data_IF_399586337023
#
_entry.id   IF_399586337023
#
_cell.length_a   1.000
_cell.length_b   1.000
_cell.length_c   1.000
_cell.angle_alpha   90.00
_cell.angle_beta   90.00
_cell.angle_gamma   90.00
#
_symmetry.space_group_name_H-M   'P 1'
#
loop_
_entity.id
_entity.type
_entity.pdbx_description
1 polymer ?
#
# COMPACT_ATOMS: atom_id res chain seq x y z
N UNK A 1 -8.24 20.14 16.01
CA UNK A 1 -8.30 19.38 17.10
C UNK A 1 -6.84 18.79 17.74
N UNK A 2 -7.09 18.65 19.26
CA UNK A 2 -6.29 18.97 20.07
C UNK A 2 -5.83 17.74 20.17
N UNK A 3 -4.53 17.33 19.86
CA UNK A 3 -3.94 15.49 19.95
C UNK A 3 -3.41 15.42 21.47
N UNK A 4 -3.78 14.45 22.24
CA UNK A 4 -3.12 14.39 23.40
C UNK A 4 -2.34 13.24 23.47
N UNK A 5 -1.42 12.76 23.65
CA UNK A 5 -0.13 12.01 23.64
C UNK A 5 -0.75 11.36 24.52
N UNK A 6 -0.75 9.54 24.35
CA UNK A 6 -1.21 8.74 24.97
C UNK A 6 -0.97 7.31 25.03
N UNK A 7 0.64 6.70 25.20
CA UNK A 7 0.86 5.47 24.74
C UNK A 7 -0.06 4.26 25.18
N UNK A 8 -0.35 3.06 24.53
CA UNK A 8 -1.14 1.94 25.24
C UNK A 8 -0.70 1.07 24.86
N UNK A 9 0.34 0.13 25.68
CA UNK A 9 0.52 -1.45 25.44
C UNK A 9 -0.29 -2.62 24.72
N UNK A 10 -0.42 -3.17 23.70
CA UNK A 10 -1.45 -4.13 23.27
C UNK A 10 -1.21 -4.67 21.68
N UNK A 11 -2.08 -5.42 21.41
CA UNK A 11 -2.40 -6.33 20.09
C UNK A 11 -3.29 -6.13 19.54
N UNK A 12 -3.32 -6.09 18.14
CA UNK A 12 -4.31 -4.87 17.49
C UNK A 12 -5.21 -6.37 17.28
N UNK A 13 -4.90 -7.89 17.32
CA UNK A 13 -5.31 -9.21 17.19
C UNK A 13 -6.29 -9.42 18.79
N UNK A 14 -6.17 -8.93 19.55
CA UNK A 14 -6.69 -8.72 20.73
C UNK A 14 -7.29 -7.89 21.14
N UNK A 15 -8.58 -8.46 20.83
CA UNK A 15 -10.34 -7.61 21.31
C UNK A 15 -9.93 -6.41 22.52
N UNK A 16 -9.65 -7.58 23.66
CA UNK A 16 -9.64 -6.59 25.28
C UNK A 16 -8.64 -5.32 24.62
N UNK A 17 -7.30 -5.94 24.00
CA UNK A 17 -6.39 -4.86 24.17
C UNK A 17 -7.27 -3.17 23.22
N UNK A 18 -7.51 -3.67 22.30
CA UNK A 18 -8.37 -2.58 21.21
C UNK A 18 -9.35 -1.98 21.86
N UNK A 19 -10.36 -2.80 22.95
CA UNK A 19 -11.53 -2.47 23.21
C UNK A 19 -11.00 -1.07 24.47
N UNK A 20 -9.72 -1.22 25.52
CA UNK A 20 -9.17 -0.43 26.03
C UNK A 20 -8.60 0.84 25.39
N UNK A 21 -7.64 0.33 24.39
CA UNK A 21 -7.77 1.43 23.91
C UNK A 21 -8.48 2.43 22.92
N UNK A 22 -9.36 2.44 22.37
CA UNK A 22 -10.29 3.21 22.33
C UNK A 22 -11.52 4.08 22.70
N UNK A 23 -11.21 3.51 24.50
CA UNK A 23 -11.69 4.02 25.44
C UNK A 23 -11.39 6.00 25.59
N UNK A 24 -12.59 6.63 25.20
CA UNK A 24 -12.26 8.36 25.02
C UNK A 24 -11.57 8.62 23.68
N UNK A 25 -11.46 8.15 22.48
CA UNK A 25 -11.16 8.72 21.51
C UNK A 25 -11.96 9.02 21.01
N UNK A 26 -11.77 10.15 19.93
CA UNK A 26 -12.55 10.68 19.44
C UNK A 26 -13.01 9.92 17.40
N UNK A 27 -11.44 9.11 17.00
CA UNK A 27 -11.55 8.60 16.07
C UNK A 27 -10.51 7.70 16.05
N UNK A 28 -10.22 6.90 14.76
CA UNK A 28 -9.11 6.23 14.88
C UNK A 28 -8.37 5.90 13.55
N UNK A 29 -7.28 6.04 13.06
CA UNK A 29 -6.68 4.84 12.13
C UNK A 29 -5.99 3.90 12.24
N UNK A 30 -6.38 2.94 11.25
CA UNK A 30 -6.53 1.51 11.35
C UNK A 30 -5.52 1.29 10.11
N UNK A 31 -4.18 0.64 10.31
CA UNK A 31 -3.12 0.02 9.18
C UNK A 31 -3.08 -1.13 9.80
N UNK A 32 -3.18 -2.26 8.83
CA UNK A 32 -2.71 -3.83 9.27
C UNK A 32 -1.37 -3.94 8.62
N UNK A 33 -0.64 -5.48 8.96
CA UNK A 33 0.44 -5.24 8.56
C UNK A 33 0.26 -7.07 8.27
N UNK A 34 -0.24 -7.46 6.71
CA UNK A 34 -0.66 -8.69 6.12
C UNK A 34 0.40 -9.44 6.42
N UNK A 35 2.31 -9.23 6.40
CA UNK A 35 3.48 -9.97 6.42
C UNK A 35 3.63 -10.49 7.60
N UNK A 36 2.69 -9.62 8.98
CA UNK A 36 3.26 -9.93 10.50
C UNK A 36 2.36 -10.91 10.79
N UNK A 37 1.27 -11.32 10.03
CA UNK A 37 -0.09 -11.74 10.85
C UNK A 37 -0.75 -13.16 9.92
N UNK A 38 -0.09 -12.66 8.93
CA UNK A 38 -1.03 -13.59 6.90
C UNK A 38 -2.35 -13.41 6.89
N UNK A 39 -2.37 -13.76 5.96
CA UNK A 39 -3.37 -13.34 4.96
C UNK A 39 -5.00 -13.97 5.38
N UNK A 40 -4.61 -15.49 5.93
CA UNK A 40 -5.53 -15.98 6.82
C UNK A 40 -6.56 -15.23 7.97
N UNK A 41 -5.55 -14.50 8.73
CA UNK A 41 -6.21 -13.85 10.17
C UNK A 41 -7.32 -12.47 9.28
N UNK A 42 -6.54 -11.87 8.31
CA UNK A 42 -7.14 -11.24 7.53
C UNK A 42 -8.04 -11.01 6.96
N UNK A 43 -8.13 -12.27 6.46
CA UNK A 43 -9.59 -12.67 5.67
C UNK A 43 -10.53 -13.35 6.17
N UNK A 44 -10.67 -14.70 7.48
CA UNK A 44 -11.19 -15.17 8.19
C UNK A 44 -12.39 -14.02 7.71
N UNK A 45 -13.25 -13.09 8.48
CA UNK A 45 -13.86 -12.40 8.31
C UNK A 45 -15.05 -12.05 7.43
N UNK A 46 -13.87 -12.31 5.68
CA UNK A 46 -14.54 -12.32 4.63
C UNK A 46 -15.21 -13.48 3.91
N UNK A 47 -14.70 -14.50 4.62
CA UNK A 47 -14.92 -15.76 3.46
C UNK A 47 -16.34 -16.16 4.57
N UNK A 48 -16.48 -15.82 6.02
CA UNK A 48 -17.88 -15.63 7.16
C UNK A 48 -19.05 -14.97 6.38
N UNK A 49 -18.56 -13.64 5.31
CA UNK A 49 -19.76 -13.26 4.91
C UNK A 49 -20.25 -13.60 3.38
N UNK A 50 -19.52 -14.08 2.88
CA UNK A 50 -19.55 -15.27 1.45
C UNK A 50 -20.80 -16.22 1.93
N UNK A 51 -20.22 -17.41 2.79
CA UNK A 51 -20.90 -18.09 2.97
C UNK A 51 -21.58 -17.97 4.15
N UNK A 52 -22.53 -17.10 4.69
CA UNK A 52 -23.71 -16.51 4.87
C UNK A 52 -24.13 -16.25 3.69
N UNK A 53 -24.04 -15.59 2.60
CA UNK A 53 -24.62 -15.06 1.26
C UNK A 53 -25.27 -16.27 0.75
N UNK A 54 -24.51 -17.48 1.14
CA UNK A 54 -24.45 -18.84 0.09
C UNK A 54 -25.69 -19.47 0.78
N UNK A 55 -26.10 -19.38 2.02
CA UNK A 55 -27.02 -19.72 2.62
C UNK A 55 -28.57 -19.03 3.11
N UNK A 56 -28.43 -18.05 2.19
CA UNK A 56 -29.64 -17.52 2.42
C UNK A 56 -30.46 -17.42 0.96
N UNK A 57 -31.42 -17.94 0.65
CA UNK A 57 -32.47 -18.36 -0.37
C UNK A 57 -32.94 -17.26 -0.99
N UNK A 58 -32.62 -15.79 -0.39
CA UNK A 58 -33.14 -14.74 -1.47
C UNK A 58 -32.11 -14.40 -1.59
N UNK A 59 -31.07 -14.19 -1.48
CA UNK A 59 -29.61 -13.98 -1.84
C UNK A 59 -28.91 -14.26 -3.57
N UNK A 60 -29.18 -13.03 -4.48
CA UNK A 60 -28.81 -13.53 -5.94
C UNK A 60 -27.54 -13.19 -6.87
N UNK A 61 -27.06 -12.72 -6.13
CA UNK A 61 -25.59 -12.03 -7.11
C UNK A 61 -24.44 -11.36 -5.62
N UNK A 62 -23.45 -12.09 -6.45
CA UNK A 62 -22.02 -11.76 -5.15
C UNK A 62 -20.98 -11.96 -6.18
N UNK A 63 -20.69 -10.16 -6.67
CA UNK A 63 -19.64 -9.73 -7.55
C UNK A 63 -18.02 -9.63 -6.88
N UNK A 64 -16.79 -10.24 -6.87
CA UNK A 64 -15.76 -10.06 -7.14
C UNK A 64 -14.94 -10.42 -8.48
N UNK A 65 -13.88 -10.31 -8.36
CA UNK A 65 -12.58 -9.90 -9.35
C UNK A 65 -11.72 -11.10 -9.18
N UNK A 66 -11.68 -12.00 -9.41
CA UNK A 66 -10.76 -13.02 -9.03
C UNK A 66 -9.84 -13.93 -9.74
N UNK A 67 -9.20 -12.89 -10.73
CA UNK A 67 -8.09 -13.63 -11.58
C UNK A 67 -7.04 -13.89 -11.48
N UNK A 68 -6.15 -15.19 -10.91
CA UNK A 68 -5.44 -15.04 -10.05
C UNK A 68 -3.85 -15.52 -10.38
N UNK A 69 -3.92 -14.57 -11.73
CA UNK A 69 -2.78 -13.65 -12.27
C UNK A 69 -2.47 -12.38 -11.27
N UNK A 70 -3.48 -11.80 -10.74
CA UNK A 70 -3.37 -10.58 -10.01
C UNK A 70 -3.34 -10.87 -8.41
N UNK A 71 -3.45 -12.08 -8.15
CA UNK A 71 -3.54 -12.62 -6.94
C UNK A 71 -1.90 -11.54 -6.12
N UNK A 72 -2.63 -11.02 -4.81
CA UNK A 72 -1.25 -10.30 -3.74
C UNK A 72 -2.47 -10.25 -2.76
N UNK A 73 -1.65 -11.07 -1.67
CA UNK A 73 -2.04 -11.43 -0.28
C UNK A 73 -2.36 -10.24 0.16
N UNK A 74 -1.92 -8.85 0.27
CA UNK A 74 -1.99 -7.62 0.90
C UNK A 74 -2.88 -6.51 0.22
N UNK A 75 -3.44 -6.76 -0.60
CA UNK A 75 -3.99 -6.41 -1.55
C UNK A 75 -5.66 -6.91 -1.38
N UNK A 76 -5.72 -8.71 -1.56
CA UNK A 76 -6.81 -9.18 -1.29
C UNK A 76 -7.34 -8.98 0.06
N UNK A 77 -6.55 -8.97 0.65
CA UNK A 77 -7.45 -8.92 2.25
C UNK A 77 -7.47 -7.26 2.21
N UNK A 78 -7.42 -6.37 1.79
CA UNK A 78 -7.56 -5.06 1.94
C UNK A 78 -9.03 -4.63 1.32
N UNK A 79 -8.96 -5.01 0.09
CA UNK A 79 -9.97 -4.70 -0.74
C UNK A 79 -10.94 -5.95 -0.12
N UNK A 80 -10.61 -6.98 0.84
CA UNK A 80 -12.30 -7.40 1.28
C UNK A 80 -12.94 -6.62 2.68
N UNK A 81 -11.83 -6.13 3.06
CA UNK A 81 -12.21 -4.86 4.38
C UNK A 81 -12.73 -3.95 4.11
N UNK A 82 -11.95 -3.04 2.80
CA UNK A 82 -12.77 -2.34 1.98
C UNK A 82 -14.36 -2.51 1.45
N UNK A 83 -14.64 -3.31 1.02
CA UNK A 83 -15.96 -3.95 0.60
C UNK A 83 -16.77 -4.37 1.58
N UNK A 84 -16.20 -5.04 2.67
CA UNK A 84 -17.30 -5.02 4.04
C UNK A 84 -17.66 -3.67 4.83
N UNK A 85 -16.48 -2.30 4.39
CA UNK A 85 -16.78 -1.31 4.87
C UNK A 85 -17.94 -0.76 4.35
N UNK A 86 -17.99 -0.78 2.79
CA UNK A 86 -18.54 0.00 1.93
C UNK A 86 -19.85 -0.49 2.08
N UNK A 87 -20.19 -1.73 2.65
CA UNK A 87 -21.64 -2.36 3.10
C UNK A 87 -22.24 -2.09 4.32
N UNK A 88 -21.11 -1.03 5.05
CA UNK A 88 -21.44 -0.77 6.36
C UNK A 88 -22.61 0.77 6.39
N UNK A 89 -23.50 1.32 6.81
CA UNK A 89 -23.94 2.36 7.32
C UNK A 89 -22.89 3.54 7.60
N UNK A 90 -22.62 4.50 7.26
CA UNK A 90 -21.87 5.86 7.61
C UNK A 90 -22.77 7.18 6.85
N UNK A 91 -22.47 8.08 8.52
CA UNK A 91 -23.26 9.23 8.31
C UNK A 91 -22.28 10.22 8.74
N UNK A 92 -22.26 11.19 8.30
CA UNK A 92 -21.65 12.42 8.76
C UNK A 92 -21.79 13.63 9.67
N UNK A 93 -22.95 12.70 10.34
CA UNK A 93 -24.29 13.70 11.04
C UNK A 93 -23.74 14.13 12.96
N UNK A 94 -22.19 13.74 12.93
CA UNK A 94 -21.47 13.82 14.22
C UNK A 94 -22.18 13.06 15.37
N UNK A 95 -22.84 12.01 14.67
CA UNK A 95 -23.86 11.37 16.18
C UNK A 95 -23.55 10.00 15.68
N UNK A 96 -23.52 9.45 14.60
CA UNK A 96 -23.39 8.39 13.84
C UNK A 96 -21.78 8.00 14.05
N UNK A 97 -21.68 6.65 13.63
CA UNK A 97 -20.13 5.91 13.38
C UNK A 97 -20.04 6.81 11.88
N UNK A 98 -19.04 7.14 11.39
CA UNK A 98 -18.23 7.67 10.10
C UNK A 98 -17.49 6.21 9.76
N UNK A 99 -17.04 6.09 8.39
CA UNK A 99 -15.87 5.62 8.17
C UNK A 99 -15.33 5.88 7.14
N UNK A 100 -14.07 6.07 6.72
CA UNK A 100 -13.76 6.33 5.39
C UNK A 100 -12.41 5.34 5.21
N UNK A 101 -12.31 4.94 3.56
CA UNK A 101 -11.31 4.30 3.49
C UNK A 101 -10.65 5.00 2.70
N UNK A 102 -8.76 4.97 3.11
CA UNK A 102 -7.66 5.80 2.35
C UNK A 102 -6.82 4.33 1.59
N UNK A 103 -7.33 4.52 0.27
CA UNK A 103 -6.77 3.38 -0.43
C UNK A 103 -5.14 4.34 -1.17
N UNK A 104 -4.16 3.67 -0.94
CA UNK A 104 -2.82 3.82 -1.09
C UNK A 104 -2.54 3.11 -2.20
N UNK A 105 -0.87 3.30 -2.37
CA UNK A 105 -0.21 2.27 -3.37
C UNK A 105 1.49 2.50 -2.63
N UNK A 106 2.44 1.59 -3.35
CA UNK A 106 3.89 1.50 -2.73
C UNK A 106 4.10 3.00 -2.39
N UNK A 107 4.90 2.91 -0.88
CA UNK A 107 5.86 4.00 -0.17
C UNK A 107 6.75 4.55 -1.31
N UNK A 108 6.91 5.60 -1.64
CA UNK A 108 8.08 6.25 -2.08
C UNK A 108 9.29 6.18 -1.35
N UNK A 109 9.45 6.20 0.12
CA UNK A 109 9.99 5.32 0.68
C UNK A 109 10.91 3.91 0.32
N UNK A 110 9.88 3.49 -0.63
CA UNK A 110 10.57 2.39 -1.14
C UNK A 110 11.38 2.80 -2.54
N UNK A 111 11.70 3.28 -2.92
CA UNK A 111 12.58 4.26 -3.89
C UNK A 111 14.23 3.39 -3.35
N UNK A 112 14.92 3.24 -2.25
CA UNK A 112 15.68 3.04 -1.74
C UNK A 112 15.57 1.23 -1.43
N UNK A 113 14.74 0.49 -1.86
CA UNK A 113 14.45 -1.25 -1.82
C UNK A 113 14.23 -1.65 -2.76
N UNK A 114 14.01 -2.53 -2.62
CA UNK A 114 14.08 -3.52 -4.45
C UNK A 114 12.04 -3.63 -4.88
N UNK A 115 11.45 -2.93 -4.26
CA UNK A 115 10.51 -2.65 -4.39
C UNK A 115 9.50 -2.06 -6.15
N UNK A 116 10.19 -0.53 -5.55
CA UNK A 116 10.53 0.73 -6.08
C UNK A 116 11.74 1.37 -7.05
N UNK A 117 12.94 0.77 -5.86
CA UNK A 117 14.41 1.27 -6.31
C UNK A 117 14.61 0.48 -7.54
N UNK A 118 16.21 0.85 -7.80
CA UNK A 118 16.59 0.78 -9.11
C UNK A 118 17.39 -0.99 -8.65
N UNK A 119 18.12 -1.46 -9.50
CA UNK A 119 18.68 -2.89 -9.89
C UNK A 119 20.36 -1.75 -9.12
N UNK A 120 20.46 -2.89 -8.36
CA UNK A 120 21.87 -2.88 -7.64
C UNK A 120 23.47 -2.02 -8.25
N UNK A 121 22.89 -3.11 -9.51
CA UNK A 121 24.11 -2.81 -10.95
C UNK A 121 23.62 -1.63 -12.04
N UNK A 122 24.82 -0.80 -12.46
CA UNK A 122 24.33 0.36 -13.23
C UNK A 122 25.06 -0.11 -14.25
N UNK A 123 24.26 0.58 -15.52
CA UNK A 123 24.78 0.40 -16.67
C UNK A 123 25.53 1.63 -17.02
N UNK A 124 27.16 1.46 -17.66
CA UNK A 124 27.89 2.71 -18.48
C UNK A 124 27.59 4.12 -17.12
N UNK A 125 27.49 3.69 -15.72
CA UNK A 125 27.40 4.89 -14.65
C UNK A 125 25.96 5.43 -14.33
N UNK A 126 24.69 4.74 -15.50
CA UNK A 126 23.27 5.10 -15.49
C UNK A 126 22.38 4.37 -14.05
N UNK A 127 21.53 4.36 -13.54
CA UNK A 127 21.08 3.71 -12.69
C UNK A 127 19.94 3.23 -12.95
N UNK A 128 19.92 1.99 -13.27
CA UNK A 128 19.19 1.20 -14.04
C UNK A 128 17.57 0.73 -13.38
N UNK A 129 16.70 0.97 -13.57
CA UNK A 129 15.02 1.13 -13.24
C UNK A 129 14.72 -0.49 -13.86
N UNK A 130 14.55 -1.21 -13.28
CA UNK A 130 13.95 -2.76 -14.31
C UNK A 130 12.81 -3.41 -13.30
N UNK A 131 12.24 -2.15 -12.82
CA UNK A 131 10.55 -2.64 -12.06
C UNK A 131 9.59 -3.24 -13.23
N UNK A 132 9.22 -4.15 -12.98
CA UNK A 132 7.91 -4.80 -14.32
C UNK A 132 6.88 -4.42 -14.25
N UNK A 133 6.62 -3.76 -14.70
CA UNK A 133 5.40 -3.02 -14.52
C UNK A 133 5.01 -2.24 -15.48
N UNK A 134 5.28 -2.86 -16.75
CA UNK A 134 4.83 -2.83 -18.27
C UNK A 134 4.99 -1.60 -18.34
N UNK A 135 3.94 -0.95 -19.27
CA UNK A 135 3.33 0.44 -19.56
C UNK A 135 2.14 1.20 -18.79
N UNK A 136 1.88 0.29 -17.70
CA UNK A 136 0.97 0.66 -17.21
C UNK A 136 1.75 1.97 -15.63
N UNK A 137 0.97 2.77 -14.44
CA UNK A 137 1.08 3.04 -13.72
C UNK A 137 0.96 2.77 -12.56
N UNK A 138 2.21 3.66 -11.73
CA UNK A 138 1.97 3.14 -10.44
C UNK A 138 1.80 4.39 -9.67
N UNK A 139 0.55 4.11 -8.61
CA UNK A 139 0.13 5.24 -7.76
C UNK A 139 0.85 5.45 -6.22
N UNK A 140 2.53 5.72 -6.47
CA UNK A 140 3.20 5.89 -5.34
C UNK A 140 2.74 6.86 -4.17
N UNK A 141 2.93 6.54 -3.23
CA UNK A 141 2.33 7.94 -2.10
C UNK A 141 3.81 7.91 -1.22
N UNK A 142 4.07 9.40 -0.90
CA UNK A 142 4.80 9.26 0.69
C UNK A 142 3.87 8.97 2.00
N UNK A 143 4.82 8.49 3.01
CA UNK A 143 4.46 8.22 4.12
C UNK A 143 3.15 9.46 4.68
N UNK A 144 4.39 10.48 4.85
CA UNK A 144 4.14 12.02 5.37
C UNK A 144 2.43 12.49 4.42
N UNK A 145 2.44 11.82 3.09
CA UNK A 145 1.14 12.51 2.89
C UNK A 145 -0.06 11.43 2.99
N UNK A 146 0.18 10.48 3.84
CA UNK A 146 -0.54 9.45 4.60
C UNK A 146 -0.85 10.34 5.56
N UNK A 147 -0.06 10.92 6.24
CA UNK A 147 -0.64 11.57 7.44
C UNK A 147 -1.47 12.55 7.32
N UNK A 148 -0.99 13.30 6.25
CA UNK A 148 -1.93 14.50 5.95
C UNK A 148 -3.62 13.92 5.85
N UNK A 149 -3.82 12.90 4.76
CA UNK A 149 -5.05 12.19 3.72
C UNK A 149 -5.47 11.59 5.32
N UNK A 150 -5.26 11.21 6.11
CA UNK A 150 -5.74 10.45 7.17
C UNK A 150 -6.25 11.90 8.19
N UNK A 151 -5.37 13.01 8.22
CA UNK A 151 -6.38 13.81 9.27
C UNK A 151 -7.33 14.56 8.35
N UNK A 152 -7.08 14.92 7.04
CA UNK A 152 -8.10 15.38 6.05
C UNK A 152 -9.61 14.24 6.62
N UNK A 153 -9.52 13.23 6.71
CA UNK A 153 -10.39 12.48 6.12
C UNK A 153 -11.14 12.73 7.92
N UNK A 154 -10.50 13.04 9.24
CA UNK A 154 -11.20 13.58 10.47
C UNK A 154 -11.86 15.12 10.02
N UNK A 155 -11.22 15.58 9.59
CA UNK A 155 -11.31 17.06 9.54
C UNK A 155 -12.45 17.61 8.28
N UNK A 156 -12.32 16.63 7.95
CA UNK A 156 -13.89 16.46 6.42
C UNK A 156 -14.65 15.32 6.96
N UNK A 157 -15.00 14.95 7.85
CA UNK A 157 -15.78 13.84 8.15
C UNK A 157 -17.24 13.79 7.60
N UNK A 158 -17.76 14.67 7.22
CA UNK A 158 -19.17 14.53 6.38
C UNK A 158 -18.94 14.45 5.14
N UNK A 159 -17.37 15.08 4.69
CA UNK A 159 -18.07 15.13 3.22
C UNK A 159 -17.25 13.53 2.63
N UNK A 160 -16.12 13.07 3.30
CA UNK A 160 -15.46 11.55 3.29
C UNK A 160 -16.26 10.81 3.91
N UNK A 161 -17.17 10.30 4.47
CA UNK A 161 -18.14 9.56 4.89
C UNK A 161 -18.78 8.73 3.97
N UNK A 162 -18.53 7.57 4.16
CA UNK A 162 -18.20 6.37 3.30
C UNK A 162 -18.22 6.46 1.76
N UNK A 163 -17.10 7.33 1.89
CA UNK A 163 -15.54 7.04 0.76
C UNK A 163 -14.67 6.34 0.35
N UNK A 164 -14.23 5.93 -0.16
CA UNK A 164 -13.02 5.64 -0.68
C UNK A 164 -11.89 6.42 -1.49
N UNK A 165 -11.38 7.58 -0.74
CA UNK A 165 -10.42 8.28 -1.25
C UNK A 165 -8.86 7.39 -2.01
N UNK A 166 -8.75 6.81 -2.99
CA UNK A 166 -7.73 6.67 -3.61
C UNK A 166 -6.52 7.90 -4.00
N UNK A 167 -5.70 8.19 -3.10
CA UNK A 167 -4.74 8.60 -3.21
C UNK A 167 -3.34 8.03 -3.44
N UNK A 168 -2.87 9.40 -4.18
CA UNK A 168 -0.99 9.14 -4.83
C UNK A 168 -0.57 10.38 -4.25
N UNK A 169 0.95 10.03 -3.81
CA UNK A 169 1.78 11.28 -4.12
C UNK A 169 1.79 11.60 -5.61
N UNK A 170 2.18 10.60 -6.49
CA UNK A 170 2.60 10.31 -7.63
C UNK A 170 1.74 9.50 -8.47
N UNK A 171 1.33 9.52 -9.67
CA UNK A 171 1.03 8.11 -10.62
C UNK A 171 1.52 8.48 -11.99
N UNK A 172 2.85 7.10 -11.97
CA UNK A 172 3.60 7.53 -13.12
C UNK A 172 3.58 6.32 -13.71
N UNK A 173 3.88 6.26 -14.80
CA UNK A 173 5.24 5.24 -15.26
C UNK A 173 6.56 4.89 -14.84
N UNK A 174 7.01 3.72 -15.04
CA UNK A 174 8.68 4.08 -14.74
C UNK A 174 9.54 4.83 -15.81
N UNK A 175 9.09 5.07 -16.86
CA UNK A 175 9.85 5.97 -17.49
C UNK A 175 9.64 7.29 -17.44
N UNK A 176 8.66 7.80 -16.51
CA UNK A 176 8.29 9.13 -15.93
C UNK A 176 9.39 9.20 -14.66
N UNK A 177 9.26 8.12 -13.78
CA UNK A 177 10.06 7.87 -12.65
C UNK A 177 11.79 7.98 -12.90
N UNK A 178 12.26 7.38 -14.02
CA UNK A 178 13.19 7.57 -14.65
C UNK A 178 13.50 9.19 -15.07
N UNK A 179 12.79 9.46 -15.93
CA UNK A 179 12.83 10.75 -16.32
C UNK A 179 13.10 11.75 -14.98
N UNK A 180 11.84 12.18 -14.38
CA UNK A 180 11.85 12.78 -13.04
C UNK A 180 13.10 12.82 -11.80
N UNK A 181 13.65 11.38 -11.93
CA UNK A 181 14.59 11.19 -10.85
C UNK A 181 16.14 11.72 -11.63
N UNK A 182 16.07 11.68 -12.73
CA UNK A 182 17.42 12.28 -13.49
C UNK A 182 17.69 14.03 -13.63
N UNK A 183 16.01 14.49 -13.93
CA UNK A 183 15.75 15.57 -13.24
C UNK A 183 16.06 16.61 -12.20
N UNK A 184 15.35 15.41 -10.81
CA UNK A 184 15.80 15.98 -9.52
C UNK A 184 17.64 16.03 -9.21
N UNK A 185 17.97 14.82 -9.65
CA UNK A 185 19.55 14.71 -9.22
C UNK A 185 20.05 15.34 -10.18
N UNK A 186 19.97 15.02 -11.31
CA UNK A 186 21.42 15.16 -12.38
C UNK A 186 22.10 13.97 -12.92
N UNK A 187 21.44 12.71 -11.95
CA UNK A 187 22.24 11.57 -12.17
C UNK A 187 21.71 10.74 -13.24
N UNK A 188 22.52 10.03 -14.45
CA UNK A 188 21.62 9.27 -15.71
C UNK A 188 20.85 7.97 -15.16
N UNK A 189 19.79 8.52 -15.71
CA UNK A 189 19.23 6.62 -15.13
C UNK A 189 18.57 6.16 -16.55
N UNK A 190 18.57 5.02 -16.73
CA UNK A 190 17.77 4.29 -17.70
C UNK A 190 16.88 3.37 -17.45
N UNK A 191 15.78 2.62 -17.92
CA UNK A 191 14.95 1.97 -17.82
C UNK A 191 15.38 0.50 -18.64
N UNK A 192 15.10 -0.42 -18.08
CA UNK A 192 15.51 -1.45 -18.61
C UNK A 192 13.99 -2.74 -18.25
N UNK A 193 13.33 -2.61 -19.54
CA UNK A 193 12.08 -3.64 -19.71
C UNK A 193 12.88 -5.17 -19.35
N UNK A 194 11.87 -5.56 -18.05
CA UNK A 194 11.87 -7.32 -18.13
C UNK A 194 10.39 -7.44 -17.58
N UNK A 195 10.51 -8.83 -18.24
CA UNK A 195 8.98 -9.82 -17.67
C UNK A 195 8.54 -9.83 -16.21
N UNK A 196 7.98 -9.75 -15.74
CA UNK A 196 7.95 -10.45 -14.17
C UNK A 196 8.63 -11.60 -13.87
N UNK A 197 8.47 -12.85 -14.33
CA UNK A 197 9.34 -13.96 -14.65
C UNK A 197 11.19 -13.38 -14.61
N UNK A 198 11.55 -12.90 -15.66
CA UNK A 198 12.92 -12.19 -15.03
C UNK A 198 13.31 -11.83 -14.58
N UNK A 199 12.63 -10.58 -13.98
CA UNK A 199 12.70 -10.07 -12.81
C UNK A 199 12.87 -10.25 -10.81
N UNK A 200 11.83 -11.56 -11.10
CA UNK A 200 12.11 -12.47 -10.30
C UNK A 200 12.99 -13.94 -10.35
N UNK A 201 14.18 -13.70 -10.92
CA UNK A 201 15.18 -14.81 -11.23
C UNK A 201 16.17 -13.81 -10.77
N UNK A 202 16.32 -12.51 -10.74
CA UNK A 202 17.41 -11.64 -10.17
C UNK A 202 18.01 -11.89 -8.68
N UNK A 203 17.00 -12.26 -8.16
CA UNK A 203 17.08 -12.58 -6.41
C UNK A 203 16.47 -13.79 -6.18
N UNK A 204 16.35 -15.13 -6.60
CA UNK A 204 15.52 -16.51 -5.93
C UNK A 204 15.83 -16.28 -4.71
N UNK A 205 16.76 -16.05 -3.72
CA UNK A 205 16.74 -16.24 -2.21
C UNK A 205 15.73 -15.40 -1.68
N UNK A 206 15.60 -14.10 -2.50
CA UNK A 206 14.47 -13.52 -1.81
C UNK A 206 13.58 -13.43 -2.11
N UNK A 207 13.30 -14.05 -3.45
CA UNK A 207 11.51 -14.06 -4.22
C UNK A 207 10.77 -15.69 -3.58
N UNK A 208 11.53 -16.51 -3.26
CA UNK A 208 11.17 -18.00 -3.25
C UNK A 208 10.90 -17.92 -1.75
N UNK A 209 11.41 -16.86 -0.69
CA UNK A 209 10.93 -17.17 0.66
C UNK A 209 9.86 -16.76 0.90
N UNK A 210 9.05 -17.64 2.28
CA UNK A 210 7.48 -16.67 2.34
C UNK A 210 7.84 -15.42 2.72
N UNK A 211 6.53 -15.06 2.29
CA UNK A 211 6.64 -13.23 2.57
C UNK A 211 5.91 -13.41 3.94
N UNK A 212 4.94 -14.22 4.49
CA UNK A 212 4.67 -13.99 5.60
C UNK A 212 5.68 -14.78 6.85
N UNK A 213 6.35 -14.37 7.79
CA UNK A 213 7.00 -14.87 8.68
C UNK A 213 6.52 -16.16 9.30
N UNK A 214 5.30 -16.06 10.00
CA UNK A 214 4.83 -16.88 10.71
C UNK A 214 3.85 -17.97 9.85
N UNK A 215 3.86 -18.15 8.22
CA UNK A 215 3.46 -18.86 7.38
C UNK A 215 4.22 -19.62 6.48
N UNK A 216 5.12 -20.56 6.90
CA UNK A 216 6.86 -20.99 5.75
C UNK A 216 6.24 -21.71 4.93
N UNK A 217 4.93 -21.56 5.27
CA UNK A 217 4.22 -22.78 4.05
C UNK A 217 3.33 -21.77 2.87
N UNK A 218 3.26 -20.96 3.28
CA UNK A 218 2.34 -19.58 2.66
C UNK A 218 3.30 -18.65 1.18
N UNK A 219 2.25 -17.84 0.42
CA UNK A 219 2.83 -17.42 -0.26
C UNK A 219 4.27 -17.01 -0.17
N UNK A 220 5.37 -16.94 -1.46
CA UNK A 220 6.49 -15.87 -1.43
C UNK A 220 6.20 -15.12 -1.71
N UNK A 221 7.09 -13.96 -1.32
CA UNK A 221 7.16 -12.68 -1.75
C UNK A 221 7.19 -12.27 -3.42
N UNK A 222 8.27 -13.68 -4.02
CA UNK A 222 7.60 -13.13 -5.78
C UNK A 222 6.32 -13.42 -6.24
N UNK A 223 5.50 -14.55 -5.77
CA UNK A 223 3.72 -14.58 -5.64
C UNK A 223 3.21 -13.57 -5.57
N UNK A 224 3.29 -12.75 -4.31
CA UNK A 224 2.53 -11.83 -4.20
C UNK A 224 3.09 -10.82 -4.57
N UNK A 225 4.09 -10.34 -5.29
CA UNK A 225 4.42 -9.19 -5.94
C UNK A 225 4.23 -8.83 -7.35
N UNK A 226 4.48 -10.60 -7.75
CA UNK A 226 3.93 -10.79 -9.29
C UNK A 226 2.51 -10.19 -9.29
N UNK A 227 1.24 -10.60 -8.74
CA UNK A 227 0.40 -9.91 -8.89
C UNK A 227 0.13 -8.46 -8.89
N UNK A 228 0.68 -7.95 -8.21
CA UNK A 228 0.90 -6.24 -7.60
C UNK A 228 1.11 -5.57 -9.04
N UNK A 229 2.53 -6.41 -9.59
CA UNK A 229 3.30 -5.99 -11.05
C UNK A 229 2.33 -5.81 -11.95
N UNK A 230 1.82 -7.22 -12.12
CA UNK A 230 0.71 -7.16 -13.24
C UNK A 230 -0.50 -6.22 -13.32
N UNK A 231 -0.92 -6.22 -11.98
CA UNK A 231 -2.19 -4.92 -11.60
C UNK A 231 -1.51 -3.82 -12.35
N UNK A 232 -0.40 -3.44 -12.70
CA UNK A 232 0.43 -2.44 -12.43
C UNK A 232 0.83 -1.92 -14.12
N UNK A 233 1.06 -3.84 -14.77
CA UNK A 233 1.44 -3.74 -16.08
C UNK A 233 0.58 -3.41 -17.07
N UNK A 234 -0.77 -4.38 -16.72
CA UNK A 234 -2.21 -4.26 -17.23
C UNK A 234 -3.22 -2.74 -16.78
N UNK A 235 -2.62 -1.72 -15.96
CA UNK A 235 -3.31 -0.31 -15.91
C UNK A 235 -4.89 -0.63 -15.45
N UNK A 236 -4.61 -1.34 -14.39
CA UNK A 236 -5.67 -1.73 -13.56
C UNK A 236 -6.49 -0.40 -12.45
N UNK A 237 -5.37 -0.33 -12.39
CA UNK A 237 -5.44 1.43 -10.90
C UNK A 237 -5.98 2.57 -11.66
N UNK A 238 -6.66 3.23 -10.82
CA UNK A 238 -7.31 4.98 -11.35
C UNK A 238 -6.80 5.54 -9.90
N UNK A 239 -6.56 6.83 -10.23
CA UNK A 239 -6.40 7.77 -9.54
C UNK A 239 -6.81 9.58 -9.94
N UNK A 240 -7.58 10.13 -9.59
CA UNK A 240 -7.83 11.60 -9.68
C UNK A 240 -6.79 12.44 -9.12
N UNK A 241 -5.90 12.30 -9.64
CA UNK A 241 -4.77 13.14 -9.43
C UNK A 241 -5.10 14.91 -9.44
N UNK A 242 -5.86 15.30 -10.17
CA UNK A 242 -6.44 16.92 -10.21
C UNK A 242 -7.41 17.11 -9.28
N UNK A 243 -8.04 16.37 -8.55
CA UNK A 243 -8.79 16.31 -7.26
C UNK A 243 -7.70 16.42 -6.26
N UNK A 244 -6.96 15.26 -5.76
CA UNK A 244 -5.96 15.05 -4.89
C UNK A 244 -4.88 16.69 -5.01
N UNK A 245 -4.26 17.06 -6.33
CA UNK A 245 -3.73 18.07 -5.84
C UNK A 245 -4.37 19.34 -5.88
N UNK A 246 -5.16 19.76 -6.15
CA UNK A 246 -6.40 20.69 -5.58
C UNK A 246 -6.40 20.64 -4.09
N UNK A 247 -7.19 19.43 -3.33
CA UNK A 247 -7.15 19.38 -2.34
C UNK A 247 -5.91 19.02 -1.31
N UNK A 248 -4.92 18.38 -1.82
CA UNK A 248 -3.54 18.46 -1.49
C UNK A 248 -2.53 19.32 -1.96
N UNK A 249 -2.38 20.23 -1.64
CA UNK A 249 -1.68 21.22 -2.94
C UNK A 249 -0.28 21.23 -2.01
N UNK A 250 -0.25 21.47 -1.02
CA UNK A 250 1.30 20.69 -0.16
C UNK A 250 1.93 19.47 -0.38
N UNK A 251 1.34 18.60 -1.14
CA UNK A 251 1.53 17.27 -1.10
C UNK A 251 2.61 16.89 -2.06
N UNK A 252 3.33 16.05 -1.91
CA UNK A 252 5.31 15.83 -2.17
C UNK A 252 4.73 15.74 -3.68
N UNK A 253 5.81 16.26 -4.98
CA UNK A 253 6.08 15.65 -6.15
C UNK A 253 6.69 14.63 -5.97
N UNK A 254 6.78 13.60 -6.76
CA UNK A 254 8.28 12.76 -6.95
C UNK A 254 9.34 13.80 -6.73
N UNK A 255 9.69 14.24 -7.50
CA UNK A 255 11.26 15.19 -7.35
C UNK A 255 11.11 15.98 -6.75
N UNK A 256 10.49 16.60 -5.78
CA UNK A 256 10.29 17.17 -4.87
C UNK A 256 10.90 16.30 -3.67
N UNK A 257 10.04 15.22 -3.56
CA UNK A 257 10.06 13.67 -2.98
C UNK A 257 11.95 13.51 -2.91
N UNK A 258 12.43 13.02 -3.81
CA UNK A 258 13.37 12.32 -4.33
C UNK A 258 14.54 14.07 -3.64
N UNK A 259 14.34 14.97 -4.39
CA UNK A 259 15.44 16.32 -3.31
C UNK A 259 15.51 16.49 -2.10
N UNK A 260 14.22 16.48 -1.42
CA UNK A 260 14.19 16.47 -0.46
C UNK A 260 14.50 15.53 1.14
N UNK A 261 14.32 14.56 0.33
CA UNK A 261 14.93 13.02 0.99
C UNK A 261 16.46 12.67 0.22
N UNK A 262 16.95 13.57 -0.01
CA UNK A 262 18.27 13.32 -0.74
C UNK A 262 18.62 11.35 -1.76
N UNK A 263 17.72 11.00 -2.25
CA UNK A 263 17.62 9.73 -2.89
C UNK A 263 18.80 9.91 -4.17
N UNK A 264 19.85 9.11 -3.69
CA UNK A 264 20.68 9.57 -5.24
C UNK A 264 20.25 7.94 -6.12
N UNK A 265 19.60 7.10 -5.76
CA UNK A 265 19.70 5.55 -6.75
C UNK A 265 20.42 4.80 -6.04
N UNK A 266 20.92 4.79 -4.88
CA UNK A 266 20.99 3.56 -4.07
C UNK A 266 20.26 2.92 -3.44
N UNK A 267 20.32 2.00 -2.92
CA UNK A 267 19.35 0.58 -2.58
C UNK A 267 19.96 0.90 -0.44
N UNK A 268 18.78 1.20 -0.03
CA UNK A 268 19.67 1.02 1.56
C UNK A 268 20.30 -0.34 1.63
N UNK A 269 21.26 -0.63 2.38
CA UNK A 269 21.92 -1.64 3.31
C UNK A 269 20.97 -3.20 3.37
N UNK A 270 19.69 -2.67 4.05
CA UNK A 270 18.68 -3.52 4.16
C UNK A 270 18.22 -4.13 3.45
N UNK A 271 18.83 -4.38 1.86
CA UNK A 271 18.40 -4.92 0.55
C UNK A 271 17.55 -5.51 0.38
N UNK A 272 16.19 -6.13 1.31
CA UNK A 272 15.03 -7.04 1.28
C UNK A 272 13.86 -6.47 1.81
N UNK A 273 14.12 -6.04 3.33
CA UNK A 273 12.80 -5.53 3.97
C UNK A 273 12.15 -4.32 3.35
N UNK A 274 11.24 -4.53 3.28
CA UNK A 274 10.21 -3.83 3.36
C UNK A 274 9.94 -3.20 4.73
N UNK A 275 9.50 -1.58 4.14
CA UNK A 275 9.41 -0.85 5.62
C UNK A 275 8.70 -1.42 6.17
N UNK A 276 7.25 -1.76 6.49
CA UNK A 276 6.40 -2.40 6.94
C UNK A 276 7.15 -3.56 7.78
N UNK A 277 7.90 -4.39 7.43
CA UNK A 277 9.21 -5.64 8.20
C UNK A 277 10.21 -4.51 9.11
N UNK A 278 10.89 -3.43 8.83
CA UNK A 278 11.66 -2.67 9.53
C UNK A 278 11.76 -2.42 10.77
N UNK A 279 10.19 -1.95 11.51
CA UNK A 279 10.24 -1.49 12.72
C UNK A 279 10.33 -2.73 13.64
N UNK A 280 9.81 -4.11 13.45
CA UNK A 280 9.90 -5.07 14.13
C UNK A 280 11.44 -5.90 14.74
N UNK A 281 12.28 -4.78 14.17
CA UNK A 281 13.79 -5.24 15.05
C UNK A 281 13.96 -4.23 16.07
N UNK A 282 13.38 -3.09 16.33
CA UNK A 282 13.54 -2.22 17.26
C UNK A 282 12.73 -3.00 18.26
N UNK A 283 13.34 -3.58 19.40
CA UNK A 283 13.37 -3.58 21.00
C UNK A 283 13.24 -2.29 21.25
N UNK A 284 11.95 -2.70 22.32
CA UNK A 284 11.87 -1.36 23.41
C UNK A 284 12.33 -2.42 24.66
#
# INVERSE_FOLDING_TARGET
>A
MHFSDAEYTGRFDDIDSVAAAFKGCYGVFVNTNTFAVGQQTEIYAAIKMFEQAHRTASMKHFLGNFDEKYKSIHFDSKAVVAEFLKNQASAGDGNSLTWTIVTTGPYLENLSVSLLGPLTERENGAVVWATPAGDGRIPAISVEDIGWWARYTFDHRSETSGQELKIATEFMTVDELVEKFTRATGIPAVRKRMSVEDYLKLYPAHFNRPIVKVQPDGPTVGETFAGMWRVWSDDLVSRDMDWIRRTHPTGYTLERYIKEKGFDGKLSLMNFEFLKNSEQGREV
#
